data_IF_943939795250
#
_entry.id   IF_943939795250
#
_cell.length_a   1.000
_cell.length_b   1.000
_cell.length_c   1.000
_cell.angle_alpha   90.00
_cell.angle_beta   90.00
_cell.angle_gamma   90.00
#
_symmetry.space_group_name_H-M   'P 1'
#
loop_
_entity.id
_entity.type
_entity.pdbx_description
1 polymer ?
#
# COMPACT_ATOMS: atom_id res chain seq x y z
N UNK A 1 13.01 7.32 -15.47
CA UNK A 1 13.00 8.11 -14.69
C UNK A 1 11.10 8.88 -14.61
N UNK A 2 10.38 8.35 -13.81
CA UNK A 2 8.87 8.36 -13.95
C UNK A 2 8.69 9.72 -12.86
N UNK A 3 8.41 11.04 -13.55
CA UNK A 3 7.99 12.21 -12.97
C UNK A 3 6.66 11.29 -12.79
N UNK A 4 6.30 11.33 -11.48
CA UNK A 4 4.50 11.45 -10.92
C UNK A 4 4.13 12.59 -10.89
N UNK A 5 3.54 13.63 -11.31
CA UNK A 5 2.39 15.08 -11.08
C UNK A 5 1.66 14.52 -9.27
N UNK A 6 2.58 14.89 -8.35
CA UNK A 6 2.09 14.73 -7.39
C UNK A 6 1.28 16.23 -7.12
N UNK A 7 -0.26 15.55 -6.41
CA UNK A 7 -0.80 16.62 -5.96
C UNK A 7 -0.53 17.53 -4.74
N UNK A 8 0.33 16.80 -3.79
CA UNK A 8 0.71 17.73 -3.10
C UNK A 8 1.94 17.16 -2.33
N UNK A 9 2.74 18.16 -1.63
CA UNK A 9 4.46 17.16 -0.49
C UNK A 9 4.23 16.74 0.53
N UNK A 10 2.54 17.13 1.13
CA UNK A 10 2.23 17.05 2.75
C UNK A 10 2.58 15.20 2.94
N UNK A 11 2.17 14.39 2.39
CA UNK A 11 2.16 13.18 1.96
C UNK A 11 3.72 12.23 0.97
N UNK A 12 4.44 11.47 2.38
CA UNK A 12 5.24 10.83 1.97
C UNK A 12 4.94 9.80 1.00
N UNK A 13 4.72 9.55 0.01
CA UNK A 13 4.64 8.70 -1.22
C UNK A 13 5.74 7.35 -1.00
N UNK A 14 5.33 6.53 -0.25
CA UNK A 14 6.41 5.24 -0.23
C UNK A 14 5.66 3.94 -0.78
N UNK A 15 6.43 3.81 -2.16
CA UNK A 15 6.03 2.30 -2.37
C UNK A 15 6.28 1.42 -1.36
N UNK A 16 5.38 0.49 -1.64
CA UNK A 16 5.55 -1.04 -0.83
C UNK A 16 6.09 -2.05 -1.54
N UNK A 17 6.75 -3.06 -1.13
CA UNK A 17 7.30 -4.41 -2.30
C UNK A 17 6.22 -5.13 -2.34
N UNK A 18 6.41 -5.73 -3.38
CA UNK A 18 5.13 -6.61 -3.47
C UNK A 18 4.51 -7.22 -2.36
N UNK A 19 2.98 -7.68 -2.05
CA UNK A 19 1.99 -7.89 -1.20
C UNK A 19 1.25 -9.21 -1.84
N UNK A 20 0.75 -10.10 -1.04
CA UNK A 20 -0.36 -10.65 -1.45
C UNK A 20 -1.28 -10.24 -0.78
N UNK A 21 -2.67 -10.55 -1.43
CA UNK A 21 -3.85 -10.08 -1.09
C UNK A 21 -4.24 -11.41 -0.39
N UNK A 22 -5.12 -11.13 0.37
CA UNK A 22 -5.59 -12.43 1.72
C UNK A 22 -6.77 -12.43 1.62
N UNK A 23 -7.50 -11.10 1.73
CA UNK A 23 -9.27 -11.53 1.78
C UNK A 23 -9.63 -9.89 0.42
N UNK A 24 -10.91 -9.97 -0.06
CA UNK A 24 -11.53 -8.56 -0.74
C UNK A 24 -12.56 -9.18 0.66
N UNK A 25 -12.65 -7.81 1.16
CA UNK A 25 -13.14 -6.75 2.15
C UNK A 25 -14.54 -6.31 1.79
N UNK A 26 -14.35 -5.51 0.72
CA UNK A 26 -15.63 -4.89 0.53
C UNK A 26 -14.64 -4.50 -1.32
N UNK A 27 -15.96 -4.14 -1.96
CA UNK A 27 -15.48 -4.33 -3.75
C UNK A 27 -14.77 -3.13 -4.03
N UNK A 28 -14.31 -2.05 -3.12
CA UNK A 28 -13.29 -1.07 -3.19
C UNK A 28 -11.87 -1.19 -1.70
N UNK A 29 -12.38 -2.20 -1.28
CA UNK A 29 -10.88 -2.60 0.16
C UNK A 29 -10.84 -4.26 0.21
N UNK A 30 -9.53 -4.11 0.65
CA UNK A 30 -8.62 -5.07 -0.03
C UNK A 30 -7.68 -6.06 1.78
N UNK A 31 -7.67 -6.67 2.44
CA UNK A 31 -7.07 -6.99 3.19
C UNK A 31 -5.46 -7.77 2.72
N UNK A 32 -4.45 -7.29 2.98
CA UNK A 32 -3.22 -7.20 2.39
C UNK A 32 -2.31 -7.97 3.46
N UNK A 33 -1.49 -8.81 3.33
CA UNK A 33 -0.39 -9.37 4.26
C UNK A 33 1.00 -8.63 3.25
N UNK A 34 1.60 -8.17 4.22
CA UNK A 34 2.52 -7.39 4.18
C UNK A 34 3.73 -7.99 4.55
N UNK A 35 4.97 -7.93 3.35
CA UNK A 35 5.97 -8.57 4.32
C UNK A 35 6.57 -8.33 5.61
N UNK A 36 7.51 -9.36 6.60
CA UNK A 36 7.31 -8.72 7.94
C UNK A 36 8.67 -8.03 7.93
N UNK A 37 9.90 -7.86 7.37
CA UNK A 37 10.30 -6.96 7.30
C UNK A 37 9.63 -4.75 6.89
N UNK A 38 8.15 -4.99 6.55
CA UNK A 38 7.43 -3.92 6.43
C UNK A 38 6.79 -3.48 7.80
N UNK A 39 6.19 -4.34 8.38
CA UNK A 39 5.77 -4.34 9.79
C UNK A 39 6.41 -3.79 10.72
N UNK A 40 8.27 -3.91 10.41
CA UNK A 40 8.94 -3.95 11.52
C UNK A 40 9.64 -2.13 11.52
N UNK A 41 8.94 -1.63 10.58
CA UNK A 41 9.63 -0.11 10.62
C UNK A 41 9.06 1.01 11.49
N UNK A 42 8.15 0.33 13.04
CA UNK A 42 8.37 0.48 13.97
C UNK A 42 7.42 1.91 13.98
N UNK A 43 5.86 1.48 12.99
CA UNK A 43 5.09 2.03 12.68
C UNK A 43 4.13 0.81 12.14
N UNK A 44 2.68 1.01 13.03
CA UNK A 44 1.42 0.32 12.77
C UNK A 44 1.24 0.61 11.14
N UNK A 45 1.29 -0.35 10.49
CA UNK A 45 0.81 -0.11 8.76
C UNK A 45 -0.67 -1.09 8.87
N UNK A 46 -1.83 -0.35 8.58
CA UNK A 46 -3.04 -0.75 8.48
C UNK A 46 -2.89 -1.69 7.09
N UNK A 47 -3.36 -3.01 7.60
CA UNK A 47 -3.11 -4.23 6.51
C UNK A 47 -4.51 -3.52 5.46
N UNK A 48 -5.58 -3.00 5.83
CA UNK A 48 -6.75 -2.87 4.59
C UNK A 48 -6.26 -1.90 3.66
N UNK A 49 -6.16 -1.82 2.34
CA UNK A 49 -6.32 -0.65 1.23
C UNK A 49 -6.99 -0.98 0.65
N UNK A 50 -7.54 0.44 -0.52
CA UNK A 50 -8.05 0.81 -0.94
C UNK A 50 -7.25 0.60 -2.42
N UNK A 51 -8.69 -0.07 -3.14
CA UNK A 51 -8.35 -0.77 -4.65
C UNK A 51 -7.20 0.59 -5.69
N UNK A 52 -7.11 1.44 -5.42
CA UNK A 52 -6.32 2.91 -6.46
C UNK A 52 -5.51 2.82 -5.92
N UNK A 53 -4.82 2.35 -4.77
CA UNK A 53 -3.64 2.31 -4.09
C UNK A 53 -2.56 1.34 -4.43
N UNK A 54 -3.37 0.13 -5.18
CA UNK A 54 -2.55 -1.21 -5.64
C UNK A 54 -2.19 -0.71 -6.62
N UNK A 55 -0.86 -1.09 -7.66
CA UNK A 55 -0.72 -1.71 -8.32
C UNK A 55 -0.65 -2.70 -9.26
N UNK A 56 -0.29 -3.56 -10.00
CA UNK A 56 -0.48 -4.56 -11.03
C UNK A 56 1.08 -4.86 -11.70
N UNK A 57 1.39 -6.11 -11.16
CA UNK A 57 2.94 -6.34 -11.44
C UNK A 57 3.01 -6.46 -13.07
#
# INVERSE_FOLDING_TARGET
>A
NIKINRLSDKLDFKKLRPYKILRKIKDINYKLELPKKQEKQGKLIFLIFYILLLEKA
#
